data_IF_742585283140
#
_entry.id   IF_742585283140
#
_cell.length_a   1.000
_cell.length_b   1.000
_cell.length_c   1.000
_cell.angle_alpha   90.00
_cell.angle_beta   90.00
_cell.angle_gamma   90.00
#
_symmetry.space_group_name_H-M   'P 1'
#
loop_
_entity.id
_entity.type
_entity.pdbx_description
1 polymer ?
#
# COMPACT_ATOMS: atom_id res chain seq x y z
N UNK A 1 -27.10 -4.00 -10.77
CA UNK A 1 -25.98 -4.64 -9.70
C UNK A 1 -24.59 -3.90 -9.80
N UNK A 2 -23.94 -3.84 -9.01
CA UNK A 2 -22.50 -2.64 -8.97
C UNK A 2 -21.47 -3.33 -9.80
N UNK A 3 -20.65 -2.40 -10.76
CA UNK A 3 -20.43 -2.41 -11.58
C UNK A 3 -18.66 -2.25 -10.81
N UNK A 4 -17.54 -3.04 -11.86
CA UNK A 4 -16.20 -2.17 -11.52
C UNK A 4 -15.97 -1.62 -12.72
N UNK A 5 -15.48 -0.32 -13.12
CA UNK A 5 -14.76 0.19 -14.02
C UNK A 5 -13.35 1.06 -13.97
N UNK A 6 -13.22 1.58 -14.71
CA UNK A 6 -11.88 2.53 -14.81
C UNK A 6 -12.32 3.70 -14.26
N UNK A 7 -11.66 4.17 -13.36
CA UNK A 7 -11.65 5.61 -12.76
C UNK A 7 -11.36 6.89 -13.08
N UNK A 8 -12.60 7.69 -13.55
CA UNK A 8 -12.66 9.08 -14.58
C UNK A 8 -12.32 9.68 -13.31
N UNK A 9 -11.94 11.75 -14.14
CA UNK A 9 -12.32 12.82 -13.17
C UNK A 9 -13.30 13.01 -12.13
N UNK A 10 -14.48 13.04 -12.70
CA UNK A 10 -15.26 13.15 -11.77
C UNK A 10 -15.91 12.14 -10.90
N UNK A 11 -14.96 11.02 -10.53
CA UNK A 11 -14.92 9.91 -9.43
C UNK A 11 -13.88 10.62 -8.34
N UNK A 12 -12.96 11.64 -8.35
CA UNK A 12 -12.02 11.78 -7.28
C UNK A 12 -12.97 12.35 -6.16
N UNK A 13 -13.81 13.32 -6.57
CA UNK A 13 -14.49 13.97 -5.04
C UNK A 13 -14.79 12.78 -4.09
N UNK A 14 -15.52 11.11 -4.87
CA UNK A 14 -15.91 10.25 -4.01
C UNK A 14 -14.86 9.43 -3.68
N UNK A 15 -13.46 9.18 -4.43
CA UNK A 15 -12.13 8.61 -3.95
C UNK A 15 -11.70 9.29 -2.81
N UNK A 16 -11.41 10.67 -3.07
CA UNK A 16 -11.02 11.57 -2.11
C UNK A 16 -11.64 10.83 -0.40
N UNK A 17 -12.97 11.35 -0.15
CA UNK A 17 -14.20 11.29 0.63
C UNK A 17 -13.79 10.21 1.13
N UNK A 18 -13.63 8.55 0.10
CA UNK A 18 -13.17 7.12 0.60
C UNK A 18 -11.72 7.08 1.67
N UNK A 19 -11.21 8.06 0.76
CA UNK A 19 -9.48 7.57 1.87
C UNK A 19 -9.26 8.93 2.61
N UNK A 20 -9.71 9.69 2.95
CA UNK A 20 -10.10 10.50 3.48
C UNK A 20 -10.60 9.53 4.90
N UNK A 21 -11.75 9.04 4.99
CA UNK A 21 -12.80 8.01 5.85
C UNK A 21 -12.12 7.05 6.65
N UNK A 22 -11.05 6.25 5.37
CA UNK A 22 -10.44 5.09 5.42
C UNK A 22 -9.03 4.81 5.87
N UNK A 23 -8.41 5.72 5.21
CA UNK A 23 -6.76 5.60 5.22
C UNK A 23 -5.87 6.46 6.52
N UNK A 24 -5.96 5.95 7.60
CA UNK A 24 -4.91 6.85 8.57
C UNK A 24 -3.83 7.80 8.15
N UNK A 25 -4.24 9.08 8.38
CA UNK A 25 -2.84 9.99 8.07
C UNK A 25 -2.55 10.35 6.45
N UNK A 26 -3.67 9.83 5.48
CA UNK A 26 -4.21 10.45 4.77
C UNK A 26 -4.78 11.53 4.51
N UNK A 27 -3.18 12.70 3.49
CA UNK A 27 -3.25 14.25 3.03
C UNK A 27 -3.19 14.15 2.23
N UNK A 28 -3.65 13.66 0.93
CA UNK A 28 -3.41 14.14 -0.70
C UNK A 28 -4.63 14.93 -0.98
N UNK A 29 -5.07 15.78 -2.02
CA UNK A 29 -6.38 15.70 -2.19
C UNK A 29 -6.76 15.22 -3.77
N UNK A 30 -7.57 16.11 -3.79
CA UNK A 30 -8.10 15.74 -4.93
C UNK A 30 -6.63 16.06 -6.54
N UNK A 31 -5.70 16.86 -6.48
CA UNK A 31 -4.84 17.51 -7.53
C UNK A 31 -4.00 16.57 -7.19
N UNK A 32 -3.92 16.27 -5.93
CA UNK A 32 -2.63 14.84 -6.11
C UNK A 32 -3.04 13.62 -6.42
N UNK A 33 -5.10 13.48 -6.20
CA UNK A 33 -4.96 12.17 -7.00
C UNK A 33 -4.84 12.33 -8.43
N UNK A 34 -5.17 13.60 -8.68
CA UNK A 34 -5.55 13.52 -10.47
C UNK A 34 -3.70 13.20 -11.23
N UNK A 35 -2.68 14.63 -10.48
CA UNK A 35 -1.58 14.23 -10.90
C UNK A 35 -1.14 12.53 -10.62
N UNK A 36 -0.97 12.11 -9.84
CA UNK A 36 -0.22 10.56 -9.36
C UNK A 36 -1.10 9.24 -9.95
N UNK A 37 -2.37 9.40 -10.64
CA UNK A 37 -2.80 8.54 -10.65
C UNK A 37 -3.30 8.79 -12.20
N UNK A 38 -4.31 9.80 -12.58
CA UNK A 38 -4.61 10.32 -13.33
C UNK A 38 -3.83 11.22 -15.52
N UNK A 39 -2.96 11.78 -14.33
CA UNK A 39 -2.53 12.94 -15.35
C UNK A 39 -0.38 12.11 -15.09
N UNK A 40 -0.06 10.58 -14.45
CA UNK A 40 1.03 10.91 -14.47
C UNK A 40 1.97 10.91 -15.76
N UNK A 41 2.86 10.70 -15.77
CA UNK A 41 3.88 10.66 -17.09
C UNK A 41 3.85 9.24 -17.77
N UNK A 42 3.68 8.42 -16.98
CA UNK A 42 4.03 7.41 -17.12
C UNK A 42 2.20 6.40 -17.23
N UNK A 43 1.34 7.30 -17.42
CA UNK A 43 0.06 6.57 -17.00
C UNK A 43 -0.55 5.77 -18.36
N UNK A 44 -1.24 4.42 -18.39
CA UNK A 44 -1.36 4.11 -19.06
C UNK A 44 -2.76 3.77 -19.53
N UNK A 45 -2.84 4.01 -20.88
CA UNK A 45 -4.95 4.00 -20.68
C UNK A 45 -5.78 2.53 -20.51
N UNK A 46 -4.41 0.95 -20.40
CA UNK A 46 -4.88 -0.42 -20.32
C UNK A 46 -4.70 -0.41 -18.83
N UNK A 47 -4.06 0.41 -17.71
CA UNK A 47 -3.02 0.18 -16.67
C UNK A 47 -4.06 1.10 -15.99
N UNK A 48 -5.68 1.06 -15.58
CA UNK A 48 -6.10 2.48 -15.09
C UNK A 48 -6.12 1.85 -13.43
N UNK A 49 -6.93 2.95 -13.05
CA UNK A 49 -7.29 2.52 -11.15
C UNK A 49 -8.74 1.98 -11.79
N UNK A 50 -9.08 1.63 -10.70
CA UNK A 50 -10.55 0.92 -11.11
C UNK A 50 -11.51 1.29 -9.57
N UNK A 51 -12.53 1.58 -9.53
CA UNK A 51 -13.70 1.69 -8.85
C UNK A 51 -14.71 0.92 -8.94
N UNK A 52 -15.24 0.58 -7.42
CA UNK A 52 -16.59 -0.06 -7.97
C UNK A 52 -17.64 0.93 -7.75
N UNK A 53 -18.88 1.35 -8.64
CA UNK A 53 -19.66 2.00 -8.70
C UNK A 53 -21.43 0.82 -8.07
N UNK A 54 -22.00 1.21 -7.99
CA UNK A 54 -23.53 0.95 -7.15
C UNK A 54 -24.50 0.94 -8.44
N UNK A 55 -25.47 0.91 -8.19
CA UNK A 55 -26.77 1.14 -9.27
C UNK A 55 -27.12 2.61 -9.45
N UNK A 56 -26.84 3.53 -8.70
CA UNK A 56 -27.23 4.74 -8.30
C UNK A 56 -25.59 5.86 -8.97
N UNK A 57 -24.92 5.08 -9.52
CA UNK A 57 -23.61 5.65 -9.87
C UNK A 57 -22.70 5.97 -8.87
N UNK A 58 -23.02 5.72 -7.57
CA UNK A 58 -21.99 6.02 -6.08
C UNK A 58 -20.51 5.67 -5.94
N UNK A 59 -19.61 5.56 -5.86
CA UNK A 59 -17.98 4.99 -5.71
C UNK A 59 -18.57 4.48 -3.82
N UNK A 60 -17.98 3.35 -4.42
CA UNK A 60 -18.26 2.38 -2.90
C UNK A 60 -16.92 2.04 -2.47
N UNK A 61 -15.66 2.07 -3.47
CA UNK A 61 -14.77 1.21 -3.71
C UNK A 61 -13.37 1.50 -4.35
N UNK A 62 -12.42 1.46 -4.51
CA UNK A 62 -11.35 2.46 -5.08
C UNK A 62 -10.19 1.13 -5.03
N UNK A 63 -9.16 0.82 -6.14
CA UNK A 63 -7.76 0.61 -5.94
C UNK A 63 -6.93 1.61 -7.04
N UNK A 64 -5.93 2.13 -6.52
CA UNK A 64 -5.23 3.14 -7.26
C UNK A 64 -3.62 2.18 -8.13
N UNK A 65 -3.63 2.25 -9.18
CA UNK A 65 -2.37 1.98 -10.09
C UNK A 65 -1.44 2.99 -9.95
N UNK A 66 -0.19 2.87 -9.69
CA UNK A 66 0.98 3.61 -10.60
C UNK A 66 2.05 2.62 -11.38
N UNK A 67 1.00 3.13 -12.62
CA UNK A 67 2.41 2.26 -13.55
C UNK A 67 3.84 2.83 -13.48
N UNK A 68 4.29 1.89 -13.73
CA UNK A 68 6.21 1.66 -14.04
C UNK A 68 6.50 1.05 -15.45
N UNK A 69 7.45 1.57 -15.97
CA UNK A 69 7.97 1.37 -17.13
C UNK A 69 9.49 0.66 -16.45
N UNK A 70 9.41 -0.91 -16.70
CA UNK A 70 10.41 -1.56 -16.28
C UNK A 70 11.36 -2.55 -17.24
N UNK A 71 12.57 -2.25 -16.81
CA UNK A 71 13.08 -3.67 -18.01
C UNK A 71 14.20 -4.49 -16.98
N UNK A 72 13.81 -5.87 -17.87
CA UNK A 72 14.68 -6.92 -17.17
C UNK A 72 15.43 -7.18 -18.49
N UNK A 73 16.88 -7.29 -17.78
CA UNK A 73 17.95 -7.32 -19.02
C UNK A 73 17.50 -6.43 -20.64
N UNK A 74 17.15 -6.87 -21.88
CA UNK A 74 17.06 -6.51 -22.71
C UNK A 74 15.19 -6.20 -23.30
N UNK A 75 14.31 -7.02 -22.48
CA UNK A 75 12.96 -6.82 -22.28
C UNK A 75 12.22 -5.53 -21.52
N UNK A 76 11.35 -5.08 -21.87
CA UNK A 76 10.69 -4.23 -21.57
C UNK A 76 9.41 -4.63 -20.97
N UNK A 77 9.22 -4.26 -19.61
CA UNK A 77 8.23 -4.81 -18.98
C UNK A 77 7.23 -3.85 -18.28
N UNK A 78 5.87 -3.92 -18.29
CA UNK A 78 4.93 -2.89 -17.68
C UNK A 78 4.53 -3.31 -16.15
N UNK A 79 5.04 -2.86 -15.45
CA UNK A 79 4.83 -2.71 -13.98
C UNK A 79 3.66 -1.93 -13.87
N UNK A 80 2.92 -2.63 -12.43
CA UNK A 80 1.64 -1.86 -11.54
C UNK A 80 2.16 -2.09 -10.19
N UNK A 81 2.52 -0.37 -9.86
CA UNK A 81 2.30 -1.08 -7.98
C UNK A 81 1.06 -0.06 -7.64
N UNK A 82 0.46 -0.99 -7.00
CA UNK A 82 -1.22 -0.82 -6.29
C UNK A 82 -1.20 -0.54 -5.36
N UNK A 83 -1.71 0.59 -4.96
CA UNK A 83 -1.94 1.42 -4.02
C UNK A 83 -3.59 1.56 -3.52
N UNK A 84 -3.55 2.22 -2.18
CA UNK A 84 -5.24 2.64 -1.47
C UNK A 84 -6.15 1.73 -1.90
N UNK A 85 -6.27 0.54 -2.06
CA UNK A 85 -6.90 -0.31 -1.89
C UNK A 85 -8.53 -0.34 -0.48
N UNK A 86 -9.39 0.36 -0.62
CA UNK A 86 -10.31 0.71 0.26
C UNK A 86 -11.92 0.29 -0.38
N UNK A 87 -12.38 0.09 0.53
CA UNK A 87 -13.67 -0.23 0.29
C UNK A 87 -14.59 0.24 1.56
N UNK A 88 -15.97 0.93 1.58
CA UNK A 88 -16.37 1.81 2.06
C UNK A 88 -17.32 0.81 2.94
N UNK A 89 -17.33 0.92 4.64
CA UNK A 89 -17.74 0.24 5.68
C UNK A 89 -18.69 -0.88 5.60
N UNK A 90 -20.19 -0.27 5.21
CA UNK A 90 -21.02 -0.82 5.12
C UNK A 90 -21.34 -1.56 4.02
N UNK A 91 -19.99 -2.11 3.08
CA UNK A 91 -20.04 -2.96 1.36
C UNK A 91 -18.64 -3.62 1.66
N UNK A 92 -18.49 -3.99 3.25
CA UNK A 92 -16.84 -4.47 3.92
C UNK A 92 -17.43 -6.07 3.73
N UNK A 93 -18.92 -6.31 4.02
CA UNK A 93 -19.14 -7.62 3.60
C UNK A 93 -19.31 -8.49 2.51
N UNK A 94 -19.14 -7.61 1.51
CA UNK A 94 -18.93 -8.06 0.09
C UNK A 94 -17.60 -8.39 -0.58
N UNK A 95 -17.24 -8.99 -1.60
CA UNK A 95 -16.07 -9.38 -2.19
C UNK A 95 -15.44 -8.30 -3.38
N UNK A 96 -16.00 -6.96 -3.07
CA UNK A 96 -15.56 -5.73 -4.01
C UNK A 96 -14.35 -5.79 -3.87
N UNK A 97 -13.80 -5.62 -2.39
CA UNK A 97 -12.23 -5.54 -2.70
C UNK A 97 -11.31 -7.00 -2.96
N UNK A 98 -11.83 -7.59 -3.18
CA UNK A 98 -11.12 -9.06 -4.04
C UNK A 98 -11.55 -8.83 -5.78
N UNK A 99 -12.75 -8.40 -5.99
CA UNK A 99 -12.76 -8.26 -7.22
C UNK A 99 -12.15 -7.16 -7.65
N UNK A 100 -12.02 -6.03 -7.36
CA UNK A 100 -10.96 -4.79 -7.42
C UNK A 100 -9.64 -5.32 -7.48
N UNK A 101 -9.29 -5.90 -7.15
CA UNK A 101 -7.76 -7.09 -7.25
C UNK A 101 -8.00 -7.56 -8.31
N UNK A 102 -8.74 -8.65 -8.52
CA UNK A 102 -8.60 -9.45 -9.24
C UNK A 102 -9.13 -9.15 -10.70
N UNK A 103 -9.75 -7.79 -10.77
CA UNK A 103 -9.69 -7.13 -12.59
C UNK A 103 -8.52 -6.12 -12.39
N UNK A 104 -7.93 -6.04 -11.62
CA UNK A 104 -6.75 -5.41 -11.94
C UNK A 104 -5.44 -6.33 -11.85
N UNK A 105 -5.21 -7.25 -11.71
CA UNK A 105 -4.47 -8.57 -11.91
C UNK A 105 -4.28 -9.27 -12.72
N UNK A 106 -5.69 -8.93 -13.92
CA UNK A 106 -5.98 -9.33 -14.77
C UNK A 106 -5.68 -8.35 -16.40
N UNK A 107 -5.36 -7.14 -15.55
CA UNK A 107 -5.12 -6.39 -17.05
C UNK A 107 -3.41 -6.46 -17.40
N UNK A 108 -2.78 -6.37 -18.33
CA UNK A 108 -1.96 -6.55 -19.53
C UNK A 108 -0.63 -6.44 -18.87
N UNK A 109 -0.45 -6.10 -17.64
CA UNK A 109 0.99 -5.54 -16.98
C UNK A 109 1.52 -6.81 -16.56
N UNK A 110 2.76 -7.26 -16.94
CA UNK A 110 3.92 -8.22 -16.54
C UNK A 110 3.90 -8.41 -14.89
N UNK A 111 3.96 -7.33 -14.10
CA UNK A 111 4.22 -7.33 -12.88
C UNK A 111 3.24 -6.44 -11.96
N UNK A 112 2.74 -7.09 -10.89
CA UNK A 112 1.77 -6.01 -10.02
C UNK A 112 2.73 -6.32 -8.97
N UNK A 113 2.67 -5.49 -8.02
CA UNK A 113 3.15 -5.59 -6.36
C UNK A 113 2.25 -4.23 -5.63
N UNK A 114 2.69 -4.32 -4.22
CA UNK A 114 1.74 -3.67 -3.28
C UNK A 114 2.81 -2.72 -1.99
N UNK A 115 3.23 -1.49 -1.87
CA UNK A 115 4.26 -1.22 -0.79
C UNK A 115 3.66 -0.90 0.60
N UNK A 116 2.15 -0.85 0.57
CA UNK A 116 1.34 -0.82 1.95
C UNK A 116 0.18 -1.61 2.06
N UNK A 117 0.62 -2.73 2.01
CA UNK A 117 -0.11 -4.40 2.11
C UNK A 117 -0.48 -4.38 3.72
N UNK A 118 -1.95 -4.15 3.77
CA UNK A 118 -2.00 -4.57 5.32
C UNK A 118 -2.05 -6.44 5.31
N UNK A 119 -2.40 -7.25 6.34
CA UNK A 119 -2.69 -8.51 6.76
C UNK A 119 -3.81 -8.82 5.63
N UNK A 120 -4.80 -7.92 5.51
CA UNK A 120 -6.20 -8.19 5.00
C UNK A 120 -5.59 -8.35 3.02
N UNK A 121 -5.01 -6.99 2.93
CA UNK A 121 -4.46 -7.26 1.44
C UNK A 121 -3.43 -8.21 1.15
N UNK A 122 -2.97 -8.56 2.07
CA UNK A 122 -1.74 -10.08 1.91
C UNK A 122 -2.28 -11.35 1.73
N UNK A 123 -3.14 -11.33 2.48
CA UNK A 123 -4.66 -12.65 2.51
C UNK A 123 -5.21 -12.55 1.21
N UNK A 124 -5.62 -11.74 1.00
CA UNK A 124 -6.57 -12.03 -0.88
C UNK A 124 -5.36 -12.01 -1.68
N UNK A 125 -3.85 -10.97 -1.41
CA UNK A 125 -3.38 -11.10 -2.15
C UNK A 125 -2.43 -13.06 -2.87
N UNK A 126 -2.37 -13.34 -1.95
CA UNK A 126 -2.28 -15.30 -1.85
C UNK A 126 -3.21 -15.85 -2.09
N UNK A 127 -4.58 -15.86 -2.24
CA UNK A 127 -5.49 -15.76 -3.07
C UNK A 127 -5.33 -15.75 -4.28
N UNK A 128 -4.80 -14.56 -5.02
CA UNK A 128 -4.35 -14.70 -6.58
C UNK A 128 -3.57 -15.29 -6.81
N UNK A 129 -2.72 -15.89 -6.12
CA UNK A 129 -1.23 -16.91 -6.25
C UNK A 129 -0.13 -15.71 -5.73
N UNK A 130 -0.44 -14.54 -5.40
CA UNK A 130 0.92 -13.79 -4.80
C UNK A 130 2.12 -14.27 -3.77
N UNK A 131 2.91 -13.69 -3.78
CA UNK A 131 3.83 -13.68 -2.41
C UNK A 131 4.16 -12.56 -1.96
N UNK A 132 4.68 -12.63 -0.16
CA UNK A 132 5.29 -11.93 0.79
C UNK A 132 6.07 -11.86 0.09
N UNK A 133 6.93 -10.29 -0.38
CA UNK A 133 8.46 -10.62 -0.28
C UNK A 133 9.08 -10.13 0.95
N UNK A 134 9.25 -10.72 1.82
CA UNK A 134 10.38 -10.75 2.94
C UNK A 134 11.11 -10.15 3.29
N UNK A 135 12.30 -10.33 1.96
CA UNK A 135 13.36 -9.63 2.04
C UNK A 135 13.38 -8.03 1.61
N UNK A 136 12.06 -8.09 0.71
CA UNK A 136 11.78 -6.10 0.65
C UNK A 136 10.99 -5.76 1.37
N UNK A 137 10.15 -6.39 1.95
CA UNK A 137 9.10 -5.74 3.13
C UNK A 137 9.77 -5.47 4.59
N UNK A 138 10.06 -3.76 3.80
CA UNK A 138 10.80 -3.05 5.48
C UNK A 138 9.99 -2.17 5.45
N UNK A 139 9.95 -2.13 7.13
CA UNK A 139 8.98 -0.88 7.65
C UNK A 139 9.74 0.10 8.36
N UNK A 140 10.33 1.19 8.04
CA UNK A 140 10.93 1.88 8.93
C UNK A 140 10.49 3.29 9.28
N UNK A 141 10.92 4.04 10.71
CA UNK A 141 10.56 5.48 10.85
C UNK A 141 11.52 6.28 11.17
N UNK A 142 11.60 7.18 10.58
CA UNK A 142 12.95 8.38 11.04
C UNK A 142 11.99 9.45 11.89
N UNK A 143 12.17 9.80 13.11
CA UNK A 143 11.49 10.66 13.37
C UNK A 143 12.56 12.06 13.53
N UNK A 144 11.91 13.22 12.53
CA UNK A 144 12.69 14.14 12.23
C UNK A 144 12.78 15.68 13.38
N UNK A 145 11.59 15.26 13.98
CA UNK A 145 11.37 16.07 14.97
C UNK A 145 10.21 15.73 16.39
N UNK A 146 11.84 15.20 17.37
CA UNK A 146 10.97 14.23 17.95
C UNK A 146 10.19 14.95 19.39
N UNK A 147 10.57 16.06 19.77
CA UNK A 147 9.94 16.77 20.23
C UNK A 147 8.27 17.13 20.57
N UNK A 148 7.94 17.42 18.80
CA UNK A 148 6.79 17.44 18.30
C UNK A 148 5.91 16.42 18.27
N UNK A 149 6.98 15.25 17.79
CA UNK A 149 6.07 14.00 17.35
C UNK A 149 5.80 13.58 18.98
N UNK A 150 6.42 13.83 19.94
CA UNK A 150 5.78 12.95 21.13
C UNK A 150 4.47 14.05 21.87
N UNK A 151 4.55 15.31 21.64
CA UNK A 151 3.59 16.27 21.87
C UNK A 151 2.20 15.59 21.52
N UNK A 152 2.16 15.51 20.15
CA UNK A 152 1.07 14.97 19.35
C UNK A 152 0.81 13.54 20.19
N UNK A 153 1.64 12.85 20.18
CA UNK A 153 1.00 11.39 21.02
C UNK A 153 0.56 11.63 22.06
N UNK A 154 1.10 12.70 22.64
CA UNK A 154 0.22 12.72 24.08
C UNK A 154 -1.28 13.60 23.89
N UNK A 155 -1.19 14.28 23.05
CA UNK A 155 -2.00 15.41 22.44
C UNK A 155 -3.56 14.38 21.71
N UNK A 156 -3.01 13.48 21.12
CA UNK A 156 -4.04 12.11 20.94
C UNK A 156 -4.51 11.43 21.74
N UNK A 157 -3.43 10.67 23.16
CA UNK A 157 -3.55 10.46 23.63
C UNK A 157 -4.77 10.43 24.82
N UNK A 158 -4.57 11.68 24.94
CA UNK A 158 -5.62 12.75 26.03
C UNK A 158 -6.86 12.98 25.21
N UNK A 159 -6.75 12.35 24.20
CA UNK A 159 -8.72 12.74 23.29
C UNK A 159 -8.78 11.43 23.57
N UNK A 160 -8.39 10.31 23.47
CA UNK A 160 -8.82 8.90 23.60
C UNK A 160 -9.25 8.61 21.89
N UNK A 161 -7.60 8.87 21.17
CA UNK A 161 -7.65 8.65 20.25
C UNK A 161 -6.47 7.17 19.89
N UNK A 162 -7.03 6.24 19.09
CA UNK A 162 -6.09 4.87 19.22
C UNK A 162 -4.99 5.77 18.60
N UNK A 163 -3.16 5.63 18.76
CA UNK A 163 -2.55 5.58 18.53
C UNK A 163 -2.42 5.38 16.82
N UNK A 164 -2.46 6.29 16.38
CA UNK A 164 -1.98 5.66 14.54
C UNK A 164 -1.10 5.29 14.50
N UNK A 165 -0.32 4.88 12.96
CA UNK A 165 0.78 4.29 12.80
C UNK A 165 1.65 5.63 12.40
N UNK A 166 0.94 6.70 12.78
CA UNK A 166 1.79 8.14 12.48
C UNK A 166 2.70 8.18 14.33
N UNK A 167 2.31 7.91 15.23
CA UNK A 167 2.43 7.83 16.73
C UNK A 167 2.58 6.39 17.13
N UNK A 168 3.27 5.57 16.14
CA UNK A 168 4.06 4.56 16.64
C UNK A 168 5.23 4.53 15.85
N UNK A 169 6.26 4.60 16.48
CA UNK A 169 7.97 4.13 16.21
C UNK A 169 7.87 3.15 15.80
N UNK A 170 8.15 3.24 14.41
CA UNK A 170 9.08 1.96 13.71
C UNK A 170 10.36 1.88 13.77
N UNK A 171 10.99 1.35 14.59
CA UNK A 171 12.41 1.07 14.84
C UNK A 171 13.86 1.71 15.41
N UNK A 172 13.82 2.97 16.16
CA UNK A 172 14.38 3.79 16.35
C UNK A 172 14.27 4.11 17.95
N UNK A 173 13.18 3.73 18.78
CA UNK A 173 13.27 3.65 20.34
C UNK A 173 12.81 2.23 20.93
N UNK A 174 13.31 1.91 21.96
CA UNK A 174 13.05 0.67 22.90
C UNK A 174 11.93 0.82 23.39
N UNK A 175 10.83 1.09 22.71
CA UNK A 175 9.13 0.96 22.78
C UNK A 175 8.50 0.05 21.72
N UNK A 176 9.59 -0.07 21.01
CA UNK A 176 9.40 -1.19 19.39
C UNK A 176 8.88 -2.26 19.98
N UNK A 177 9.21 -2.81 21.16
CA UNK A 177 8.41 -4.32 21.75
C UNK A 177 7.33 -4.35 22.26
N UNK A 178 6.89 -2.60 22.62
CA UNK A 178 5.58 -2.75 23.50
C UNK A 178 4.44 -2.46 22.15
N UNK A 179 5.28 -1.42 21.36
CA UNK A 179 4.22 -1.18 20.10
C UNK A 179 3.88 -2.46 19.16
N UNK A 180 4.91 -3.55 19.14
CA UNK A 180 3.97 -5.14 18.45
C UNK A 180 2.45 -5.45 19.13
N UNK A 181 2.70 -5.20 20.25
CA UNK A 181 1.56 -5.40 21.34
C UNK A 181 -0.06 -4.86 21.07
N UNK A 182 0.34 -3.79 20.30
CA UNK A 182 -0.66 -2.31 19.99
C UNK A 182 -0.45 -2.26 18.67
N UNK A 183 0.06 -2.49 18.16
CA UNK A 183 0.02 -2.11 16.42
C UNK A 183 -0.32 -3.73 15.82
N UNK A 184 -0.74 -4.86 16.46
CA UNK A 184 -1.56 -6.83 15.95
C UNK A 184 -2.16 -6.28 14.86
N UNK A 185 -2.71 -5.24 14.21
CA UNK A 185 -3.54 -5.67 13.24
C UNK A 185 -3.27 -5.24 11.70
N UNK A 186 -2.01 -4.44 11.87
CA UNK A 186 -1.63 -3.78 10.97
C UNK A 186 -0.36 -4.00 10.47
N UNK A 187 0.45 -4.79 10.12
CA UNK A 187 1.57 -5.71 9.65
C UNK A 187 0.96 -6.92 9.70
N UNK A 188 1.48 -7.68 8.39
CA UNK A 188 1.67 -9.10 8.19
C UNK A 188 2.18 -9.80 9.33
N UNK A 189 1.64 -10.81 9.71
CA UNK A 189 2.68 -11.54 11.28
C UNK A 189 2.88 -13.03 10.11
N UNK A 190 4.41 -12.57 11.11
CA UNK A 190 5.48 -13.95 10.90
C UNK A 190 5.91 -14.01 9.60
N UNK A 191 6.66 -14.67 9.40
CA UNK A 191 7.59 -15.48 8.46
C UNK A 191 7.04 -16.55 7.80
N UNK A 192 6.83 -17.09 6.44
CA UNK A 192 6.14 -18.17 6.14
C UNK A 192 6.78 -19.09 6.18
N UNK A 193 6.41 -20.38 6.69
CA UNK A 193 6.54 -21.18 6.69
C UNK A 193 8.33 -21.75 6.30
N UNK A 194 8.61 -21.70 5.31
CA UNK A 194 9.75 -21.68 4.72
C UNK A 194 10.52 -20.65 4.51
N UNK A 195 10.37 -19.14 5.50
CA UNK A 195 11.21 -18.45 5.14
C UNK A 195 12.00 -18.60 6.42
N UNK A 196 13.33 -18.49 6.78
CA UNK A 196 13.84 -18.13 8.25
C UNK A 196 14.21 -16.49 7.81
N UNK A 197 14.62 -16.48 9.30
CA UNK A 197 15.02 -14.61 9.32
C UNK A 197 16.12 -14.69 10.66
N UNK A 198 16.78 -13.67 10.81
CA UNK A 198 17.85 -13.06 11.65
C UNK A 198 17.75 -11.57 12.20
N UNK A 199 18.02 -11.45 13.21
CA UNK A 199 17.27 -10.03 14.21
C UNK A 199 18.78 -9.37 13.55
N UNK A 200 18.41 -8.49 12.83
CA UNK A 200 20.03 -7.38 12.01
C UNK A 200 19.62 -6.39 12.73
N UNK A 201 20.41 -5.40 13.11
CA UNK A 201 20.62 -4.30 12.96
C UNK A 201 21.11 -3.25 11.40
N UNK A 202 20.42 -2.66 11.74
CA UNK A 202 20.96 -1.55 10.31
C UNK A 202 22.11 -1.38 9.46
N UNK A 203 23.71 -1.61 10.38
CA UNK A 203 24.74 -2.03 9.49
C UNK A 203 24.68 -3.10 9.21
N UNK A 204 24.17 -4.74 9.86
CA UNK A 204 24.15 -5.54 9.31
C UNK A 204 23.54 -5.71 8.16
N UNK A 205 22.25 -4.80 7.83
CA UNK A 205 21.20 -4.80 6.86
C UNK A 205 22.41 -4.28 5.86
N UNK A 206 23.09 -3.19 6.01
CA UNK A 206 24.14 -2.60 4.52
C UNK A 206 25.07 -3.53 4.65
N UNK A 207 25.73 -4.35 5.62
CA UNK A 207 27.01 -5.52 5.05
C UNK A 207 26.38 -6.17 3.98
N UNK A 208 25.01 -6.54 4.16
CA UNK A 208 24.69 -7.73 3.26
C UNK A 208 23.70 -6.85 2.26
N UNK A 209 23.53 -5.73 2.09
CA UNK A 209 22.55 -5.26 0.88
C UNK A 209 23.49 -5.53 -0.37
N UNK A 210 24.52 -5.76 -0.82
CA UNK A 210 25.42 -6.29 -1.88
C UNK A 210 24.72 -7.26 -2.65
N UNK A 211 24.46 -8.55 -1.55
CA UNK A 211 24.18 -9.67 -1.60
C UNK A 211 22.52 -9.78 -1.91
N UNK A 212 21.93 -9.64 -1.04
CA UNK A 212 20.51 -8.67 -1.64
C UNK A 212 20.21 -8.52 -2.88
N UNK A 213 21.27 -7.73 -3.18
CA UNK A 213 20.56 -6.71 -4.75
C UNK A 213 21.40 -7.29 -5.77
N UNK A 214 22.46 -8.16 -5.34
CA UNK A 214 23.25 -9.17 -6.63
C UNK A 214 22.55 -9.97 -7.42
N UNK A 215 21.41 -10.29 -7.71
CA UNK A 215 20.29 -10.62 -8.00
C UNK A 215 19.70 -9.64 -9.30
N UNK A 216 19.59 -8.55 -8.56
CA UNK A 216 18.36 -7.74 -9.03
C UNK A 216 18.86 -7.36 -10.65
N UNK A 217 17.83 -8.15 -11.67
CA UNK A 217 17.70 -7.90 -12.54
C UNK A 217 16.96 -6.72 -13.72
N UNK A 218 15.69 -6.91 -12.72
CA UNK A 218 14.77 -5.92 -13.01
C UNK A 218 15.00 -4.60 -12.31
N UNK A 219 15.02 -3.43 -12.66
CA UNK A 219 15.52 -2.03 -13.21
C UNK A 219 14.06 -1.44 -13.44
N UNK A 220 13.98 -0.08 -12.58
CA UNK A 220 13.24 1.02 -13.46
C UNK A 220 13.64 2.21 -15.17
N UNK A 221 12.95 1.72 -15.94
CA UNK A 221 13.31 2.44 -17.23
C UNK A 221 13.44 4.14 -16.74
N UNK A 222 13.82 4.99 -16.66
CA UNK A 222 13.60 6.33 -16.28
C UNK A 222 14.22 7.37 -17.77
#
# INVERSE_FOLDING_TARGET
MSEIRALRDADLPAVEGLLDALLPGWGGDREFLAATILAHPWADPELTSLVTVDEHGEVFGFIGTQVRRLRFDDRELRGVCCSHLVVAPNRRGGAAGALLLGRLLKGPQDVTWSDSANEAVVRMWRTFGGHLDHARACDWMLVLRPAAWVRAGIAAALRGHRPGRELVPVGALPLHAITDRAAKRRQPKGLDPDISGLDVDAAEIVEHLPRLTSRLRVRVDY
#
